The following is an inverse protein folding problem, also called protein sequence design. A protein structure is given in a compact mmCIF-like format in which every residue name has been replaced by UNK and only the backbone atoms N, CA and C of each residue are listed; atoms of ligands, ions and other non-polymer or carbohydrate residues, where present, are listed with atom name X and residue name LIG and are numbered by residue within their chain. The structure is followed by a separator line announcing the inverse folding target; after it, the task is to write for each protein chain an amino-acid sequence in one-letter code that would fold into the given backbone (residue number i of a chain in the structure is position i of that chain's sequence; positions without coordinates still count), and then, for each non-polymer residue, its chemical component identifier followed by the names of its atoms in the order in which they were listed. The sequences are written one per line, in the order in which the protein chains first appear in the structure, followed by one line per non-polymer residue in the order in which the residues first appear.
data_IF_347309949216
#
_entry.id   IF_347309949216
#
_cell.length_a   1.000
_cell.length_b   1.000
_cell.length_c   1.000
_cell.angle_alpha   90.00
_cell.angle_beta   90.00
_cell.angle_gamma   90.00
#
_symmetry.space_group_name_H-M   'P 1'
#
loop_
_entity.id
_entity.type
_entity.pdbx_description
1 polymer ?
#
# COMPACT_ATOMS: atom_id res chain seq x y z
N UNK A 1 7.68 -7.48 14.96
CA UNK A 1 7.37 -8.83 14.67
C UNK A 1 8.15 -8.96 13.26
N UNK A 2 8.93 -10.18 13.35
CA UNK A 2 9.60 -10.31 11.49
C UNK A 2 8.84 -11.10 10.71
N UNK A 3 7.23 -11.58 10.97
CA UNK A 3 6.70 -12.37 10.46
C UNK A 3 5.62 -11.76 9.55
N UNK A 4 5.38 -11.76 7.96
CA UNK A 4 4.20 -11.34 7.15
C UNK A 4 3.30 -12.22 7.45
N UNK A 5 2.25 -11.92 7.62
CA UNK A 5 0.54 -12.76 7.67
C UNK A 5 0.43 -12.46 6.38
N UNK A 6 -0.22 -13.61 5.33
CA UNK A 6 -0.95 -13.49 4.85
C UNK A 6 -2.31 -14.20 4.34
N UNK A 7 -3.20 -13.34 4.62
CA UNK A 7 -4.66 -13.67 4.62
C UNK A 7 -5.00 -14.39 3.28
N UNK A 8 -5.25 -15.83 2.82
CA UNK A 8 -4.89 -16.43 1.67
C UNK A 8 -6.72 -16.35 1.27
N UNK A 9 -7.93 -16.30 2.13
CA UNK A 9 -9.27 -15.78 1.61
C UNK A 9 -9.22 -14.25 1.26
N UNK A 10 -8.13 -13.19 1.88
CA UNK A 10 -8.07 -12.14 1.14
C UNK A 10 -8.08 -11.85 -0.44
N UNK A 11 -6.83 -13.07 -1.02
CA UNK A 11 -6.96 -13.39 -2.00
C UNK A 11 -8.41 -13.80 -3.09
N UNK A 12 -8.52 -14.67 -2.54
CA UNK A 12 -9.85 -15.15 -3.14
C UNK A 12 -11.01 -13.65 -3.53
N UNK A 13 -11.22 -12.73 -1.93
CA UNK A 13 -12.14 -11.56 -2.49
C UNK A 13 -11.25 -10.77 -2.99
N UNK A 14 -10.09 -10.03 -3.53
CA UNK A 14 -9.70 -9.99 -4.51
C UNK A 14 -9.73 -10.51 -6.06
N UNK A 15 -9.76 -11.63 -5.74
CA UNK A 15 -10.51 -12.03 -7.05
C UNK A 15 -12.21 -11.61 -7.35
N UNK A 16 -12.27 -12.25 -6.50
CA UNK A 16 -13.78 -12.93 -6.82
C UNK A 16 -15.02 -11.42 -6.35
N UNK A 17 -14.35 -10.53 -5.62
CA UNK A 17 -15.37 -9.57 -4.53
C UNK A 17 -14.26 -7.92 -5.31
N UNK A 18 -13.33 -7.91 -5.35
CA UNK A 18 -12.33 -6.46 -5.29
C UNK A 18 -12.43 -6.01 -7.69
N UNK A 19 -12.34 -7.56 -8.09
CA UNK A 19 -12.26 -7.20 -9.43
C UNK A 19 -10.95 -7.29 -9.96
N UNK A 20 -9.73 -7.85 -8.88
CA UNK A 20 -8.45 -7.63 -9.36
C UNK A 20 -7.84 -9.35 -9.54
N UNK A 21 -8.37 -9.51 -10.33
CA UNK A 21 -7.32 -10.99 -10.59
C UNK A 21 -6.07 -10.94 -10.99
N UNK A 22 -5.43 -11.68 -11.20
CA UNK A 22 -3.75 -11.77 -11.21
C UNK A 22 -2.62 -12.74 -10.50
N UNK A 23 -1.72 -13.38 -11.06
CA UNK A 23 -0.69 -13.70 -9.84
C UNK A 23 0.15 -12.40 -9.43
N UNK A 24 0.20 -11.32 -10.11
CA UNK A 24 0.48 -10.20 -9.79
C UNK A 24 0.12 -9.33 -8.83
N UNK A 25 -1.05 -8.92 -8.91
CA UNK A 25 -1.93 -8.70 -7.49
C UNK A 25 -1.74 -9.53 -6.60
N UNK A 26 -1.72 -10.92 -6.28
CA UNK A 26 -0.94 -11.26 -5.41
C UNK A 26 0.46 -10.65 -4.73
N UNK A 27 1.16 -10.74 -5.72
CA UNK A 27 2.87 -10.77 -5.01
C UNK A 27 2.77 -8.80 -5.05
N UNK A 28 1.75 -8.15 -5.54
CA UNK A 28 1.99 -6.89 -5.03
C UNK A 28 1.27 -6.70 -3.64
N UNK A 29 0.22 -7.58 -3.18
CA UNK A 29 0.08 -7.37 -1.89
C UNK A 29 1.13 -7.97 -0.73
N UNK A 30 1.93 -9.37 -1.17
CA UNK A 30 2.87 -10.01 -0.36
C UNK A 30 4.31 -8.61 -0.55
N UNK A 31 4.34 -8.03 -1.83
CA UNK A 31 5.30 -7.14 -1.41
C UNK A 31 5.14 -5.75 -0.25
N UNK A 32 3.79 -5.47 -0.28
CA UNK A 32 3.01 -4.72 0.42
C UNK A 32 3.70 -4.96 1.86
N UNK A 33 3.51 -6.36 2.70
CA UNK A 33 3.45 -6.51 3.49
C UNK A 33 4.79 -6.36 4.27
N UNK A 34 6.05 -7.19 2.86
CA UNK A 34 7.33 -6.57 3.09
C UNK A 34 7.72 -5.59 3.58
N UNK A 35 6.99 -4.73 2.76
CA UNK A 35 7.06 -2.87 2.63
C UNK A 35 7.18 -3.04 4.46
N UNK A 36 5.69 -3.19 4.86
CA UNK A 36 5.50 -3.21 6.57
C UNK A 36 6.67 -3.75 7.60
N UNK A 37 7.71 -4.77 6.94
CA UNK A 37 8.65 -5.31 7.78
C UNK A 37 10.42 -4.76 7.66
N UNK A 38 10.43 -4.06 5.96
CA UNK A 38 11.14 -3.19 6.31
C UNK A 38 10.74 -2.04 6.69
N UNK A 39 9.82 -0.90 7.11
CA UNK A 39 9.64 0.45 8.08
C UNK A 39 9.52 -0.41 9.28
N UNK A 40 9.59 -1.89 10.22
CA UNK A 40 9.45 -2.59 11.47
C UNK A 40 11.41 -1.97 11.25
N UNK A 41 12.27 -2.30 10.67
CA UNK A 41 13.42 -2.28 10.50
C UNK A 41 14.04 -0.93 10.86
N UNK A 42 13.51 -0.37 10.05
CA UNK A 42 14.25 1.29 10.04
C UNK A 42 13.21 2.10 10.77
N UNK A 43 12.44 1.55 11.67
CA UNK A 43 12.00 2.25 12.91
C UNK A 43 10.90 2.95 12.64
N UNK A 44 10.33 3.14 11.72
CA UNK A 44 8.76 3.84 11.23
C UNK A 44 7.80 3.53 11.61
N UNK A 45 7.57 2.38 11.56
CA UNK A 45 6.44 1.66 12.65
C UNK A 45 6.25 1.99 14.23
N UNK A 46 8.06 1.77 14.75
CA UNK A 46 7.45 2.68 15.69
C UNK A 46 7.73 3.96 16.45
N UNK A 47 7.48 4.37 15.78
CA UNK A 47 7.20 6.00 15.49
C UNK A 47 5.95 6.22 15.71
N UNK A 48 5.28 6.20 14.60
CA UNK A 48 3.55 5.66 14.34
C UNK A 48 3.25 5.31 15.42
N UNK A 49 3.60 4.01 16.12
CA UNK A 49 3.01 3.26 17.09
C UNK A 49 2.98 4.41 18.74
N UNK A 50 4.23 5.08 18.63
CA UNK A 50 4.69 5.78 19.85
C UNK A 50 4.02 7.14 19.55
N UNK A 51 3.04 7.74 18.42
CA UNK A 51 2.25 8.75 18.69
C UNK A 51 0.72 8.16 19.07
N UNK A 52 0.75 6.75 18.92
CA UNK A 52 -0.81 6.50 19.30
C UNK A 52 -0.94 6.90 20.95
N UNK A 53 -2.23 7.57 21.32
CA UNK A 53 -2.35 7.82 22.44
C UNK A 53 -1.72 9.47 23.16
N UNK A 54 -0.79 9.88 21.93
CA UNK A 54 -0.71 11.09 22.66
C UNK A 54 -0.69 12.19 21.47
N UNK A 55 -1.87 12.00 20.42
CA UNK A 55 -2.39 13.14 19.04
C UNK A 55 -3.96 12.47 19.13
N UNK A 56 -4.20 13.29 18.66
CA UNK A 56 -5.78 13.42 18.06
C UNK A 56 -5.72 12.09 17.14
N UNK A 57 -7.11 11.15 16.98
CA UNK A 57 -7.46 9.87 16.48
C UNK A 57 -7.45 10.79 14.97
N UNK A 58 -7.59 11.73 14.43
CA UNK A 58 -7.52 12.12 12.94
C UNK A 58 -6.11 12.13 13.03
N UNK A 59 -5.47 12.83 13.37
CA UNK A 59 -3.69 12.83 13.67
C UNK A 59 -3.12 11.14 13.17
N UNK A 60 -3.68 10.55 14.47
CA UNK A 60 -3.13 8.90 14.39
C UNK A 60 -3.71 8.16 12.86
N UNK A 61 -4.54 9.08 12.49
CA UNK A 61 -5.27 7.98 11.21
C UNK A 61 -4.46 8.51 10.10
N UNK A 62 -4.39 9.89 9.67
CA UNK A 62 -3.02 10.14 9.47
C UNK A 62 -1.73 9.70 9.40
N UNK A 63 -1.01 9.62 10.39
CA UNK A 63 0.01 9.00 10.21
C UNK A 63 -0.10 7.01 9.72
N UNK A 64 -0.75 6.75 10.24
CA UNK A 64 -1.68 5.33 9.68
C UNK A 64 -1.86 5.34 7.79
N UNK A 65 -2.42 6.20 7.26
CA UNK A 65 -2.03 6.55 5.96
C UNK A 65 -0.89 6.66 5.76
N UNK A 66 -0.11 7.73 5.88
CA UNK A 66 1.12 7.70 5.24
C UNK A 66 2.06 6.66 5.63
N UNK A 67 1.79 5.54 6.32
CA UNK A 67 2.74 4.40 6.83
C UNK A 67 2.58 3.61 5.70
N UNK A 68 1.30 3.55 5.23
CA UNK A 68 0.74 2.34 4.20
C UNK A 68 1.17 2.54 3.31
N UNK A 69 0.81 4.26 2.40
CA UNK A 69 1.30 4.72 1.67
C UNK A 69 2.69 4.49 1.22
N UNK A 70 3.95 4.53 2.27
CA UNK A 70 4.96 4.15 1.51
C UNK A 70 5.09 3.01 1.87
N UNK A 71 4.66 1.63 2.46
CA UNK A 71 4.24 0.56 2.35
C UNK A 71 4.18 0.15 0.58
N UNK A 72 3.42 0.54 -0.21
CA UNK A 72 2.82 0.80 -1.17
C UNK A 72 3.95 1.55 -2.29
N UNK A 73 4.83 2.25 -1.93
CA UNK A 73 6.01 2.60 -2.42
C UNK A 73 6.96 1.72 -2.87
N UNK A 74 7.32 1.20 -1.31
CA UNK A 74 7.86 -0.26 -1.14
C UNK A 74 7.95 -0.75 -1.88
N UNK A 75 6.19 -1.62 -2.09
CA UNK A 75 6.32 -2.73 -3.25
C UNK A 75 6.04 -2.22 -4.59
N UNK A 76 6.11 -1.09 -4.91
CA UNK A 76 6.75 -0.55 -6.42
C UNK A 76 8.06 -1.14 -6.50
N UNK A 77 8.86 -0.19 -5.31
CA UNK A 77 10.67 -0.18 -5.87
C UNK A 77 10.74 -1.51 -5.68
N UNK A 78 10.49 -2.82 -5.39
CA UNK A 78 10.56 -4.11 -5.34
C UNK A 78 10.05 -4.66 -6.64
N UNK A 79 8.92 -4.54 -6.75
CA UNK A 79 8.56 -4.19 -8.82
C UNK A 79 9.60 -4.16 -9.73
N UNK A 80 10.28 -2.96 -9.61
CA UNK A 80 11.12 -1.99 -10.32
C UNK A 80 12.25 -3.33 -10.49
N UNK A 81 13.13 -3.04 -9.09
CA UNK A 81 14.17 -4.48 -8.77
C UNK A 81 13.91 -5.46 -9.68
N UNK A 82 12.81 -6.06 -9.45
CA UNK A 82 12.42 -7.57 -9.71
C UNK A 82 12.39 -7.72 -10.99
N UNK A 83 12.05 -6.76 -11.41
CA UNK A 83 11.84 -6.53 -13.20
C UNK A 83 13.07 -6.37 -14.08
N UNK A 84 14.02 -5.71 -13.09
CA UNK A 84 15.49 -5.17 -13.84
C UNK A 84 16.11 -6.36 -13.69
N UNK A 85 16.19 -7.54 -12.41
CA UNK A 85 16.57 -8.72 -12.37
C UNK A 85 16.03 -9.95 -13.04
N UNK A 86 14.50 -9.53 -13.05
CA UNK A 86 14.36 -11.48 -13.13
C UNK A 86 13.57 -11.12 -15.15
N UNK A 87 13.38 -10.30 -15.42
CA UNK A 87 12.02 -9.72 -16.63
C UNK A 87 11.51 -10.41 -16.70
N UNK A 88 10.03 -10.30 -15.79
CA UNK A 88 9.07 -10.78 -15.58
C UNK A 88 7.85 -10.80 -15.34
N UNK A 89 7.76 -8.91 -15.89
CA UNK A 89 6.40 -8.31 -15.92
C UNK A 89 6.15 -8.33 -17.30
N UNK A 90 5.24 -8.63 -17.67
CA UNK A 90 4.52 -8.12 -18.83
C UNK A 90 3.54 -6.57 -18.58
N UNK A 91 3.36 -6.24 -19.75
CA UNK A 91 2.76 -4.83 -19.39
C UNK A 91 1.50 -4.85 -19.04
N UNK A 92 0.99 -6.23 -19.21
CA UNK A 92 -0.58 -6.49 -18.25
C UNK A 92 -0.46 -6.42 -16.75
N UNK A 93 0.82 -6.77 -16.24
CA UNK A 93 1.26 -7.12 -14.76
C UNK A 93 0.92 -6.06 -14.15
N UNK A 94 1.50 -5.02 -14.48
CA UNK A 94 1.34 -3.78 -13.87
C UNK A 94 -0.11 -3.07 -13.74
N UNK A 95 -0.15 -2.89 -14.61
CA UNK A 95 -1.76 -3.04 -14.30
C UNK A 95 -2.57 -3.84 -13.61
N UNK A 96 -2.34 -4.91 -13.94
CA UNK A 96 -3.21 -5.91 -12.34
C UNK A 96 -2.50 -5.27 -11.34
N UNK A 97 -1.16 -5.21 -10.80
CA UNK A 97 -1.13 -3.98 -9.43
C UNK A 97 -1.69 -2.83 -9.31
N UNK A 98 -2.19 -2.15 -10.22
CA UNK A 98 -2.60 -0.79 -9.71
C UNK A 98 -3.92 -1.05 -10.01
N UNK A 99 -4.94 -1.94 -10.75
CA UNK A 99 -6.12 -2.68 -10.24
C UNK A 99 -6.42 -2.90 -8.45
N UNK A 100 -5.60 -4.00 -8.49
CA UNK A 100 -5.59 -4.31 -6.58
C UNK A 100 -5.55 -3.14 -5.89
N UNK A 101 -4.20 -2.32 -5.93
CA UNK A 101 -3.91 -1.34 -5.43
C UNK A 101 -5.09 -0.46 -5.14
N UNK A 102 -5.40 0.10 -6.36
CA UNK A 102 -7.14 0.57 -6.59
C UNK A 102 -8.18 0.31 -5.90
N UNK A 103 -8.51 -1.31 -5.97
CA UNK A 103 -9.55 -1.83 -5.65
C UNK A 103 -9.85 -1.78 -3.88
N UNK A 104 -8.65 -1.80 -3.42
CA UNK A 104 -8.59 -1.80 -1.82
C UNK A 104 -8.19 -0.60 -0.63
N UNK A 105 -8.47 0.67 -1.35
CA UNK A 105 -8.37 1.96 -0.92
C UNK A 105 -9.27 2.46 -0.36
N UNK A 106 -9.14 2.88 0.89
CA UNK A 106 -10.67 3.14 1.96
C UNK A 106 -11.80 3.77 1.09
N UNK A 107 -11.28 4.49 0.72
CA UNK A 107 -12.69 5.26 -0.37
C UNK A 107 -13.91 4.17 -1.02
N UNK A 108 -13.45 2.96 -1.80
CA UNK A 108 -13.52 1.97 -2.63
C UNK A 108 -14.18 1.61 -1.85
N UNK A 109 -13.74 0.98 -0.74
CA UNK A 109 -14.13 -0.10 0.02
C UNK A 109 -15.18 0.33 0.86
N UNK A 110 -15.52 1.75 1.76
CA UNK A 110 -16.19 2.39 2.49
C UNK A 110 -17.41 3.08 1.53
N UNK A 111 -17.38 3.47 -0.11
CA UNK A 111 -18.46 3.33 -0.88
C UNK A 111 -18.91 2.37 -1.33
N UNK A 112 -18.05 1.00 -1.01
CA UNK A 112 -19.19 -0.28 -1.49
C UNK A 112 -19.85 -1.09 -0.37
N UNK A 113 -19.07 -0.66 0.83
CA UNK A 113 -19.91 -0.75 2.25
C UNK A 113 -21.07 -0.14 2.73
N UNK A 114 -20.99 0.73 2.63
CA UNK A 114 -22.40 2.04 2.79
C UNK A 114 -21.78 3.03 2.51
N UNK A 115 -22.04 3.12 1.33
CA UNK A 115 -22.69 4.04 -0.45
C UNK A 115 -22.01 5.55 -0.02
N UNK A 116 -21.08 5.88 1.20
CA UNK A 116 -20.50 7.22 0.79
C UNK A 116 -18.92 7.06 1.94
N UNK A 117 -18.61 8.02 1.43
CA UNK A 117 -17.12 7.82 2.02
C UNK A 117 -16.95 8.74 3.17
N UNK A 118 -16.21 8.17 4.47
CA UNK A 118 -15.78 9.34 5.44
C UNK A 118 -14.24 9.61 5.35
N UNK A 119 -13.66 10.37 4.92
CA UNK A 119 -12.26 10.35 5.09
C UNK A 119 -11.53 10.37 6.14
N UNK A 120 -12.26 11.62 6.86
CA UNK A 120 -11.60 11.07 8.73
C UNK A 120 -11.25 9.76 9.32
N UNK A 121 -11.69 8.64 8.65
CA UNK A 121 -11.73 7.88 9.43
C UNK A 121 -10.51 6.66 8.61
N UNK A 122 -9.81 6.83 7.43
CA UNK A 122 -9.38 6.64 6.95
C UNK A 122 -8.03 5.45 7.75
N UNK A 123 -7.37 4.93 7.08
CA UNK A 123 -6.04 3.67 7.65
C UNK A 123 -5.12 3.66 6.40
N UNK A 124 -5.70 2.98 5.45
CA UNK A 124 -4.97 2.88 4.11
C UNK A 124 -4.68 3.52 3.04
N UNK A 125 -5.66 4.58 3.14
CA UNK A 125 -5.44 5.88 2.16
C UNK A 125 -6.42 5.17 0.83
N UNK A 126 -6.69 6.79 0.12
CA UNK A 126 -8.06 6.54 -0.71
C UNK A 126 -6.59 5.45 -1.85
N UNK A 127 -7.58 5.47 -2.91
CA UNK A 127 -7.27 4.31 -3.99
C UNK A 127 -6.19 4.67 -5.13
N UNK A 128 -6.16 6.42 -5.54
CA UNK A 128 -5.73 7.04 -5.89
C UNK A 128 -4.43 7.70 -5.26
N UNK A 129 -4.18 7.60 -3.92
CA UNK A 129 -2.96 7.61 -3.46
C UNK A 129 -1.64 6.41 -3.16
N UNK A 130 -2.89 4.95 -2.99
CA UNK A 130 -2.53 4.09 -2.79
C UNK A 130 -1.55 3.43 -4.25
N UNK A 131 -2.26 3.99 -5.66
CA UNK A 131 -1.88 3.88 -6.97
C UNK A 131 -0.88 4.72 -7.17
N UNK A 132 -0.82 6.13 -6.65
CA UNK A 132 0.07 6.90 -7.08
C UNK A 132 1.60 6.88 -6.39
N UNK A 133 1.42 6.07 -5.15
CA UNK A 133 3.00 5.88 -4.23
C UNK A 133 3.40 4.45 -5.21
N UNK A 134 2.49 3.43 -5.44
CA UNK A 134 3.69 2.27 -5.59
C UNK A 134 3.84 2.24 -7.40
N UNK A 135 3.46 3.30 -7.95
CA UNK A 135 3.77 3.83 -9.32
C UNK A 135 4.98 5.10 -9.06
N UNK A 136 4.84 5.73 -8.40
CA UNK A 136 6.13 6.59 -8.00
C UNK A 136 6.91 5.41 -7.36
N UNK A 137 7.06 4.66 -6.57
CA UNK A 137 8.15 3.46 -6.32
C UNK A 137 8.67 2.39 -7.43
N UNK A 138 7.88 2.52 -8.14
CA UNK A 138 8.38 1.25 -9.64
C UNK A 138 9.08 2.66 -10.45
N UNK A 139 8.43 3.58 -10.73
CA UNK A 139 9.03 4.26 -11.64
C UNK A 139 10.65 5.01 -10.91
N UNK A 140 10.82 5.06 -10.21
CA UNK A 140 12.30 5.46 -9.47
C UNK A 140 12.96 4.79 -9.11
N UNK A 141 12.71 3.31 -8.65
CA UNK A 141 13.60 2.43 -7.58
C UNK A 141 14.02 3.24 -6.92
N UNK A 142 14.27 4.16 -6.52
CA UNK A 142 15.16 5.29 -5.19
C UNK A 142 14.35 5.24 -3.87
N UNK A 143 15.39 4.59 -2.98
CA UNK A 143 13.83 4.74 -1.09
C UNK A 143 13.93 6.23 -0.86
N UNK A 144 14.97 7.06 -1.40
CA UNK A 144 15.19 8.78 -0.85
C UNK A 144 13.77 9.26 -1.73
N UNK A 145 12.66 9.22 -2.66
CA UNK A 145 11.40 9.42 -3.10
C UNK A 145 10.55 9.06 -2.19
N UNK A 146 10.56 8.12 -0.74
CA UNK A 146 9.81 7.08 -0.66
C UNK A 146 8.97 7.82 0.68
N UNK A 147 9.72 9.15 1.08
CA UNK A 147 9.48 9.94 2.55
C UNK A 147 8.01 10.09 1.99
N UNK A 148 6.89 9.61 2.33
CA UNK A 148 5.17 10.21 2.46
C UNK A 148 5.04 10.94 3.56
N UNK A 149 5.85 10.76 4.68
CA UNK A 149 5.53 11.37 5.89
C UNK A 149 5.59 13.12 5.92
N UNK A 150 6.35 13.60 4.89
CA UNK A 150 7.30 14.98 4.68
C UNK A 150 6.39 15.79 3.62
N UNK A 151 5.47 14.83 2.98
CA UNK A 151 4.73 14.80 1.72
C UNK A 151 4.03 15.68 1.86
N UNK A 152 3.75 16.81 1.22
CA UNK A 152 2.67 17.91 1.55
C UNK A 152 1.08 17.32 1.01
N UNK A 153 1.92 16.63 -0.36
CA UNK A 153 0.13 16.27 -1.08
C UNK A 153 0.72 14.56 -1.30
N UNK A 154 -0.08 13.66 -0.72
CA UNK A 154 -0.24 12.46 -0.46
C UNK A 154 -0.49 12.31 -2.03
#
# INVERSE_FOLDING_TARGET
DMTVYVDLSFFRELNERFGAPGDFAQAYVIAHEVGHHVQKLLGTSDKVNNARGRVSESEQNELSVRLELQADFLAGMWARKAQEKFNFLDEGDLEEALRAANAIGDDTLQKQAQGHVVPDSFTHGTSEQRVRWFRKGFQTGDIRQGDTFSARNL
#
